data_IF_439092580502
#
_entry.id   IF_439092580502
#
_cell.length_a   1.000
_cell.length_b   1.000
_cell.length_c   1.000
_cell.angle_alpha   90.00
_cell.angle_beta   90.00
_cell.angle_gamma   90.00
#
_symmetry.space_group_name_H-M   'P 1'
#
loop_
_entity.id
_entity.type
_entity.pdbx_description
1 polymer ?
#
# COMPACT_ATOMS: atom_id res chain seq x y z
N UNK A 1 26.87 9.02 9.79
CA UNK A 1 26.07 7.88 9.93
C UNK A 1 25.68 7.73 11.25
N UNK A 2 24.42 7.33 12.35
CA UNK A 2 24.64 7.20 13.15
C UNK A 2 24.08 5.75 13.86
N UNK A 3 25.06 5.06 14.23
CA UNK A 3 24.96 3.95 14.40
C UNK A 3 23.65 2.82 14.54
N UNK A 4 22.53 3.69 14.95
CA UNK A 4 21.18 2.65 14.71
C UNK A 4 20.86 3.22 12.98
N UNK A 5 21.22 3.79 12.34
CA UNK A 5 21.19 3.96 10.81
C UNK A 5 21.57 3.13 9.97
N UNK A 6 23.04 2.44 10.54
CA UNK A 6 24.09 1.49 9.71
C UNK A 6 23.27 0.35 9.72
N UNK A 7 23.00 0.33 11.46
CA UNK A 7 22.46 -1.17 11.80
C UNK A 7 20.87 -1.54 11.18
N UNK A 8 19.76 -0.38 11.02
CA UNK A 8 19.05 -0.63 10.02
C UNK A 8 19.11 -0.79 8.47
N UNK A 9 19.88 -0.35 8.28
CA UNK A 9 20.70 -0.93 6.89
C UNK A 9 21.30 -2.22 6.31
N UNK A 10 21.87 -2.73 7.75
CA UNK A 10 22.23 -4.03 7.72
C UNK A 10 21.52 -4.91 7.33
N UNK A 11 20.52 -4.73 8.49
CA UNK A 11 19.00 -5.48 8.76
C UNK A 11 18.22 -5.51 7.23
N UNK A 12 18.15 -4.36 6.44
CA UNK A 12 17.66 -4.16 5.07
C UNK A 12 18.22 -5.20 3.87
N UNK A 13 19.33 -4.97 3.94
CA UNK A 13 20.77 -5.58 3.31
C UNK A 13 20.57 -6.63 3.54
N UNK A 14 20.47 -7.49 4.64
CA UNK A 14 20.51 -8.73 4.85
C UNK A 14 19.21 -9.58 4.46
N UNK A 15 17.63 -8.65 4.50
CA UNK A 15 16.71 -9.13 4.06
C UNK A 15 16.23 -9.12 2.68
N UNK A 16 17.41 -7.95 1.35
CA UNK A 16 17.41 -8.12 0.17
C UNK A 16 17.94 -8.89 -0.27
N UNK A 17 19.36 -9.23 0.13
CA UNK A 17 20.50 -10.13 -0.55
C UNK A 17 20.21 -11.28 -0.98
N UNK A 18 19.34 -11.93 -0.06
CA UNK A 18 18.66 -13.27 -1.12
C UNK A 18 18.18 -13.25 -2.00
N UNK A 19 17.35 -12.22 -2.22
CA UNK A 19 16.29 -11.73 -2.81
C UNK A 19 16.94 -11.22 -4.88
N UNK A 20 18.17 -10.42 -4.26
CA UNK A 20 19.08 -9.80 -5.17
C UNK A 20 20.20 -10.73 -5.53
N UNK A 21 20.75 -11.94 -5.01
CA UNK A 21 21.39 -13.09 -5.14
C UNK A 21 20.59 -13.70 -6.25
N UNK A 22 19.24 -14.31 -5.83
CA UNK A 22 18.46 -14.80 -6.48
C UNK A 22 18.18 -14.25 -7.70
N UNK A 23 17.87 -13.02 -8.01
CA UNK A 23 17.33 -12.35 -9.13
C UNK A 23 18.71 -12.52 -10.47
N UNK A 24 20.10 -12.12 -9.91
CA UNK A 24 21.17 -11.55 -10.40
C UNK A 24 21.65 -13.36 -11.14
N UNK A 25 21.67 -14.78 -10.36
CA UNK A 25 21.50 -16.21 -10.75
C UNK A 25 20.17 -16.20 -11.94
N UNK A 26 18.78 -15.59 -11.74
CA UNK A 26 17.66 -15.98 -12.70
C UNK A 26 18.52 -15.18 -14.15
N UNK A 27 18.99 -13.92 -13.84
CA UNK A 27 19.35 -13.17 -15.30
C UNK A 27 20.49 -13.66 -15.56
N UNK A 28 21.44 -14.62 -15.52
CA UNK A 28 22.48 -15.35 -15.24
C UNK A 28 22.22 -16.35 -16.48
N UNK A 29 21.10 -17.38 -15.67
CA UNK A 29 20.41 -17.93 -16.35
C UNK A 29 19.67 -17.97 -17.68
N UNK A 30 19.52 -17.00 -17.88
CA UNK A 30 18.76 -16.18 -19.29
C UNK A 30 17.30 -16.12 -18.86
N UNK A 31 17.03 -16.35 -17.77
CA UNK A 31 15.43 -15.84 -17.76
C UNK A 31 15.15 -14.46 -16.68
N UNK A 32 14.52 -14.18 -17.40
CA UNK A 32 13.65 -12.45 -17.38
C UNK A 32 12.84 -12.14 -16.42
N UNK A 33 12.36 -12.99 -15.81
CA UNK A 33 12.24 -13.07 -13.74
C UNK A 33 12.76 -12.66 -13.08
N UNK A 34 14.31 -12.86 -13.65
CA UNK A 34 15.15 -12.30 -12.54
C UNK A 34 15.13 -10.79 -12.08
N UNK A 35 14.42 -10.38 -12.99
CA UNK A 35 14.22 -8.73 -12.62
C UNK A 35 12.99 -8.08 -11.87
N UNK A 36 12.46 -9.24 -11.76
CA UNK A 36 11.27 -9.48 -10.49
C UNK A 36 11.64 -9.52 -9.04
N UNK A 37 12.55 -10.01 -9.17
CA UNK A 37 13.75 -10.01 -7.20
C UNK A 37 14.62 -9.02 -7.20
N UNK A 38 15.06 -8.43 -8.54
CA UNK A 38 16.04 -7.30 -8.46
C UNK A 38 14.98 -6.10 -8.02
N UNK A 39 13.40 -5.71 -8.70
CA UNK A 39 12.90 -4.96 -8.51
C UNK A 39 12.24 -5.09 -6.84
N UNK A 40 11.91 -6.40 -6.63
CA UNK A 40 11.64 -6.56 -4.97
C UNK A 40 12.94 -6.69 -4.18
N UNK A 41 13.98 -6.81 -4.27
CA UNK A 41 15.00 -6.02 -3.49
C UNK A 41 15.38 -4.62 -3.35
N UNK A 42 15.56 -3.99 -4.53
CA UNK A 42 15.72 -2.50 -4.92
C UNK A 42 14.37 -2.43 -3.85
N UNK A 43 12.80 -2.30 -4.12
CA UNK A 43 11.99 -1.78 -3.05
C UNK A 43 12.15 -2.05 -1.91
N UNK A 44 12.56 -3.03 -1.13
CA UNK A 44 12.91 -3.11 0.38
C UNK A 44 14.02 -2.08 0.61
N UNK A 45 15.26 -1.44 -0.23
CA UNK A 45 16.12 -0.87 0.32
C UNK A 45 15.66 0.59 -0.39
N UNK A 46 14.52 0.69 -1.45
CA UNK A 46 14.33 2.06 -1.52
C UNK A 46 13.17 2.57 -1.48
N UNK A 47 12.06 1.57 -0.67
CA UNK A 47 11.00 1.99 -0.36
C UNK A 47 10.69 3.00 0.44
N UNK A 48 11.43 3.42 1.47
CA UNK A 48 11.62 5.08 2.19
C UNK A 48 11.56 6.16 1.75
N UNK A 49 12.13 5.85 0.04
CA UNK A 49 12.52 7.41 -0.69
C UNK A 49 11.26 7.53 -1.55
N UNK A 50 10.45 7.03 -2.28
CA UNK A 50 9.25 6.95 -3.00
C UNK A 50 7.72 6.35 -2.58
N UNK A 51 7.77 5.84 -1.67
CA UNK A 51 6.41 5.08 -1.16
C UNK A 51 6.03 5.77 0.00
N UNK A 52 6.69 6.27 0.93
CA UNK A 52 6.52 7.15 2.27
C UNK A 52 6.24 8.28 2.27
N UNK A 53 5.33 8.79 1.87
CA UNK A 53 4.82 10.05 2.65
C UNK A 53 4.20 9.33 3.62
N UNK A 54 3.92 9.28 4.91
CA UNK A 54 2.95 8.32 5.23
C UNK A 54 1.84 8.98 6.46
N UNK A 55 2.33 10.07 5.94
CA UNK A 55 0.93 10.94 6.59
C UNK A 55 -0.27 11.40 5.44
N UNK A 56 -0.18 10.86 4.30
CA UNK A 56 -1.24 11.37 3.67
C UNK A 56 -2.24 10.43 2.92
N UNK A 57 -2.05 8.78 3.16
CA UNK A 57 -3.00 7.70 3.14
C UNK A 57 -3.72 7.90 4.30
N UNK A 58 -3.70 7.66 5.75
CA UNK A 58 -4.05 7.82 7.14
C UNK A 58 -5.77 8.77 6.77
N UNK A 59 -4.98 9.93 6.45
CA UNK A 59 -6.15 11.32 6.16
C UNK A 59 -6.90 11.30 5.34
N UNK A 60 -6.95 10.44 4.66
CA UNK A 60 -7.84 9.91 3.03
C UNK A 60 -8.71 9.12 3.11
N UNK A 61 -8.65 8.15 3.94
CA UNK A 61 -9.48 7.12 4.06
C UNK A 61 -10.23 7.14 5.59
N UNK A 62 -9.54 8.09 6.53
CA UNK A 62 -10.38 8.76 7.87
C UNK A 62 -11.58 8.98 7.36
N UNK A 63 -11.47 10.22 6.38
CA UNK A 63 -12.62 10.89 5.66
C UNK A 63 -13.79 10.10 5.53
N UNK A 64 -13.23 8.96 4.45
CA UNK A 64 -13.69 8.01 3.75
C UNK A 64 -14.72 6.52 4.34
N UNK A 65 -14.07 6.15 5.20
CA UNK A 65 -14.75 5.27 6.51
C UNK A 65 -15.84 6.56 7.54
N UNK A 66 -15.39 7.84 7.63
CA UNK A 66 -16.69 8.35 8.53
C UNK A 66 -17.99 8.96 7.77
N UNK A 67 -18.17 9.16 6.79
CA UNK A 67 -18.82 8.99 5.66
C UNK A 67 -19.37 8.40 5.67
N UNK A 68 -19.24 7.13 4.86
CA UNK A 68 -19.81 5.83 5.24
C UNK A 68 -20.33 4.83 6.70
N UNK A 69 -20.16 6.11 7.72
CA UNK A 69 -20.45 5.35 8.86
C UNK A 69 -21.32 6.38 9.15
N UNK A 70 -21.97 7.84 9.13
CA UNK A 70 -22.92 8.65 8.81
C UNK A 70 -24.14 9.06 8.20
N UNK A 71 -23.81 7.90 7.02
CA UNK A 71 -24.97 7.65 6.35
C UNK A 71 -26.47 6.89 6.96
N UNK A 72 -26.76 7.62 8.23
CA UNK A 72 -28.26 7.16 8.72
C UNK A 72 -29.25 7.13 7.36
N UNK A 73 -29.77 5.90 7.66
CA UNK A 73 -31.01 5.43 6.45
C UNK A 73 -32.48 5.97 7.15
N UNK A 74 -31.81 7.14 6.34
CA UNK A 74 -33.34 8.18 6.60
C UNK A 74 -33.58 8.58 5.24
N UNK A 75 -33.31 8.01 3.95
CA UNK A 75 -34.03 8.54 3.28
C UNK A 75 -35.67 7.49 2.53
N UNK A 76 -36.57 8.43 3.35
CA UNK A 76 -37.46 7.35 3.31
C UNK A 76 -38.53 8.61 1.89
N UNK A 77 -38.46 8.41 0.88
CA UNK A 77 -39.00 9.39 0.12
C UNK A 77 -40.68 9.52 0.53
N UNK A 78 -41.09 10.80 1.20
CA UNK A 78 -42.19 11.57 0.96
C UNK A 78 -42.85 11.32 -0.35
N UNK A 79 -44.00 10.26 -0.20
CA UNK A 79 -44.95 9.89 -1.92
C UNK A 79 -46.13 10.35 -1.50
N UNK A 80 -46.24 11.30 -2.01
CA UNK A 80 -47.75 12.52 -2.30
C UNK A 80 -48.17 11.67 -2.98
N UNK A 81 -50.14 11.10 -2.88
CA UNK A 81 -50.41 10.84 -3.83
C UNK A 81 -52.22 10.08 -3.42
N UNK A 82 -52.65 11.05 -3.50
CA UNK A 82 -54.68 11.49 -3.66
C UNK A 82 -55.50 10.00 -3.31
N UNK A 83 -56.64 10.15 -2.62
CA UNK A 83 -57.33 9.84 -3.30
C UNK A 83 -58.93 8.72 -2.91
N UNK A 84 -59.57 8.46 -2.17
CA UNK A 84 -60.77 7.78 -2.29
C UNK A 84 -61.13 6.89 -1.04
N UNK A 85 -62.44 7.15 -0.88
CA UNK A 85 -63.59 6.63 -0.12
C UNK A 85 -62.81 6.10 1.72
N UNK A 86 -64.19 6.30 2.43
CA UNK A 86 -65.81 6.11 2.80
C UNK A 86 -66.17 7.04 3.62
#
# INVERSE_FOLDING_TARGET
MKLLDAVSLAVAVAFAAPAALLGVETLLGGDPTGWVFLAFAAGILGFERYVVTPDDIPAMFAQKTASAVVEDPDDEPRDDGESGTQ
#
